data_IF_756690630220
#
_entry.id   IF_756690630220
#
_cell.length_a   1.000
_cell.length_b   1.000
_cell.length_c   1.000
_cell.angle_alpha   90.00
_cell.angle_beta   90.00
_cell.angle_gamma   90.00
#
_symmetry.space_group_name_H-M   'P 1'
#
loop_
_entity.id
_entity.type
_entity.pdbx_description
1 polymer ?
#
# COMPACT_ATOMS: atom_id res chain seq x y z
N UNK A 1 -52.27 -28.77 22.73
CA UNK A 1 -51.25 -28.09 21.65
C UNK A 1 -50.74 -26.65 21.96
N UNK A 2 -50.22 -26.75 22.99
CA UNK A 2 -49.26 -25.40 23.52
C UNK A 2 -48.07 -24.70 22.78
N UNK A 3 -48.24 -24.17 21.54
CA UNK A 3 -46.97 -23.24 20.83
C UNK A 3 -46.49 -22.76 21.80
N UNK A 4 -45.20 -22.71 21.66
CA UNK A 4 -44.01 -22.25 22.32
C UNK A 4 -43.45 -21.18 21.64
N UNK A 5 -43.82 -19.63 21.65
CA UNK A 5 -43.45 -18.63 20.72
C UNK A 5 -42.56 -17.87 21.55
N UNK A 6 -41.03 -18.76 21.41
CA UNK A 6 -39.96 -17.58 21.32
C UNK A 6 -39.83 -16.48 21.28
N UNK A 7 -40.07 -15.14 21.72
CA UNK A 7 -40.28 -13.70 21.76
C UNK A 7 -38.75 -13.63 21.65
N UNK A 8 -38.68 -12.85 20.40
CA UNK A 8 -37.28 -12.29 19.74
C UNK A 8 -36.98 -11.62 21.04
N UNK A 9 -35.23 -11.42 21.56
CA UNK A 9 -35.22 -9.77 22.31
C UNK A 9 -35.28 -8.61 21.35
N UNK A 10 -35.83 -7.39 21.41
CA UNK A 10 -36.35 -6.70 21.30
C UNK A 10 -35.48 -5.49 21.97
N UNK A 11 -34.61 -5.71 22.58
CA UNK A 11 -33.57 -4.52 23.12
C UNK A 11 -32.77 -3.91 22.01
N UNK A 12 -32.31 -2.74 22.33
CA UNK A 12 -31.68 -2.05 21.53
C UNK A 12 -29.84 -2.04 22.30
N UNK A 13 -29.21 -2.14 21.69
CA UNK A 13 -27.56 -2.37 21.74
C UNK A 13 -27.02 -1.32 21.71
N UNK A 14 -26.92 -0.38 22.99
CA UNK A 14 -25.87 0.95 22.65
C UNK A 14 -24.55 0.12 22.78
N UNK A 15 -23.39 -0.20 21.65
CA UNK A 15 -22.35 -0.40 21.52
C UNK A 15 -21.21 0.68 21.92
N UNK A 16 -20.53 0.65 23.08
CA UNK A 16 -19.69 1.77 23.12
C UNK A 16 -18.63 1.67 22.23
N UNK A 17 -18.06 2.42 21.49
CA UNK A 17 -16.88 1.55 20.60
C UNK A 17 -15.79 2.70 21.18
N UNK A 18 -15.57 2.40 22.44
CA UNK A 18 -13.83 2.56 22.86
C UNK A 18 -13.00 2.54 21.39
N UNK A 19 -12.67 3.67 20.98
CA UNK A 19 -11.66 3.96 20.14
C UNK A 19 -10.14 3.03 20.57
N UNK A 20 -10.25 2.17 19.70
CA UNK A 20 -8.39 1.05 19.65
C UNK A 20 -8.00 2.27 19.07
N UNK A 21 -6.86 2.75 19.38
CA UNK A 21 -5.67 3.53 18.63
C UNK A 21 -5.61 3.11 17.24
N UNK A 22 -6.33 3.15 16.13
CA UNK A 22 -6.11 2.84 15.15
C UNK A 22 -4.57 3.79 14.60
N UNK A 23 -3.61 2.92 14.61
CA UNK A 23 -2.09 3.69 13.93
C UNK A 23 -2.46 3.63 12.46
N UNK A 24 -3.81 4.15 12.33
CA UNK A 24 -4.05 5.03 10.91
C UNK A 24 -3.87 5.88 10.76
N UNK A 25 -2.92 6.64 10.27
CA UNK A 25 -3.13 8.11 10.24
C UNK A 25 -4.11 8.62 8.93
N UNK A 26 -4.80 9.68 8.97
CA UNK A 26 -6.04 10.31 8.42
C UNK A 26 -5.65 9.40 6.72
N UNK A 27 -5.92 8.97 6.03
CA UNK A 27 -5.79 8.89 4.82
C UNK A 27 -5.63 10.24 3.91
N UNK A 28 -4.66 9.98 3.65
CA UNK A 28 -4.29 11.57 2.45
C UNK A 28 -3.67 10.70 1.52
N UNK A 29 -4.43 10.44 0.45
CA UNK A 29 -4.19 9.75 -0.72
C UNK A 29 -2.56 9.83 -1.12
N UNK A 30 -2.09 11.05 -1.23
CA UNK A 30 -0.55 11.65 -1.18
C UNK A 30 0.47 10.49 -0.69
N UNK A 31 0.14 10.17 0.84
CA UNK A 31 1.24 9.62 1.77
C UNK A 31 0.82 8.18 1.59
N UNK A 32 -0.52 7.48 1.35
CA UNK A 32 -0.88 6.31 1.16
C UNK A 32 0.19 5.99 0.12
N UNK A 33 -0.16 6.19 -0.94
CA UNK A 33 0.69 6.27 -2.24
C UNK A 33 2.06 5.96 -2.29
N UNK A 34 3.07 7.16 -1.29
CA UNK A 34 4.11 6.98 -1.14
C UNK A 34 4.27 6.00 -0.13
N UNK A 35 3.78 5.33 0.79
CA UNK A 35 4.18 4.41 1.57
C UNK A 35 4.04 2.53 0.49
N UNK A 36 2.92 2.76 -0.52
CA UNK A 36 2.60 1.38 -1.19
C UNK A 36 4.03 1.87 -1.97
N UNK A 37 4.20 2.79 -2.55
CA UNK A 37 5.56 2.71 -3.67
C UNK A 37 6.78 2.28 -2.96
N UNK A 38 7.36 2.47 -1.70
CA UNK A 38 8.64 2.10 -0.79
C UNK A 38 7.98 1.04 -0.58
N UNK A 39 7.36 0.25 -0.49
CA UNK A 39 6.56 -0.96 -0.20
C UNK A 39 7.74 -1.99 -0.93
N UNK A 40 6.44 -1.55 -2.54
CA UNK A 40 6.34 -1.92 -3.76
C UNK A 40 7.96 -2.66 -4.27
N UNK A 41 8.68 -1.09 -4.01
CA UNK A 41 10.20 -0.79 -4.20
C UNK A 41 11.36 -1.80 -3.51
N UNK A 42 11.01 -2.10 -2.05
CA UNK A 42 11.74 -3.36 -1.53
C UNK A 42 11.10 -4.26 -1.47
N UNK A 43 9.69 -4.78 -1.73
CA UNK A 43 9.50 -6.22 -2.11
C UNK A 43 9.88 -6.32 -3.46
N UNK A 44 10.08 -5.76 -4.77
CA UNK A 44 10.98 -6.30 -5.83
C UNK A 44 12.80 -6.39 -5.23
N UNK A 45 13.07 -5.58 -4.48
CA UNK A 45 14.33 -5.83 -4.22
C UNK A 45 14.73 -7.82 -3.57
N UNK A 46 13.60 -7.87 -2.22
CA UNK A 46 13.88 -9.05 -2.05
C UNK A 46 13.05 -10.20 -2.94
N UNK A 47 12.54 -9.84 -3.74
CA UNK A 47 12.18 -10.70 -4.50
C UNK A 47 13.32 -11.15 -5.83
N UNK A 48 13.74 -9.86 -6.27
CA UNK A 48 15.38 -10.10 -7.13
C UNK A 48 16.22 -10.61 -6.63
N UNK A 49 16.35 -10.54 -5.14
CA UNK A 49 17.41 -11.46 -4.62
C UNK A 49 17.56 -12.71 -4.58
N UNK A 50 15.91 -13.20 -4.65
CA UNK A 50 15.81 -15.07 -4.73
C UNK A 50 16.45 -15.66 -6.11
N UNK A 51 15.53 -14.51 -7.19
CA UNK A 51 16.18 -15.41 -8.67
C UNK A 51 17.33 -14.27 -9.59
N UNK A 52 18.11 -13.98 -8.55
CA UNK A 52 19.38 -12.90 -9.72
C UNK A 52 20.02 -13.77 -10.48
N UNK A 53 20.04 -14.85 -10.61
CA UNK A 53 20.91 -15.81 -11.19
C UNK A 53 20.00 -15.97 -12.86
N UNK A 54 18.40 -16.33 -11.82
CA UNK A 54 17.43 -16.32 -13.44
C UNK A 54 17.14 -15.25 -14.57
N UNK A 55 17.11 -14.63 -13.77
CA UNK A 55 16.29 -13.25 -13.97
C UNK A 55 17.35 -11.85 -14.71
N UNK A 56 18.81 -12.06 -14.32
CA UNK A 56 19.94 -11.17 -14.86
C UNK A 56 19.52 -9.48 -14.14
N UNK A 57 19.33 -8.62 -15.14
CA UNK A 57 19.29 -7.78 -14.38
C UNK A 57 18.23 -7.02 -13.39
N UNK A 58 18.43 -6.24 -12.71
CA UNK A 58 17.22 -5.60 -12.06
C UNK A 58 16.27 -4.60 -12.38
N UNK A 59 14.85 -5.05 -12.34
CA UNK A 59 14.07 -3.73 -12.81
C UNK A 59 14.46 -2.35 -12.20
N UNK A 60 14.24 -1.66 -13.40
CA UNK A 60 14.78 0.02 -12.99
C UNK A 60 13.98 0.41 -12.19
N UNK A 61 14.31 0.75 -11.11
CA UNK A 61 13.14 1.46 -10.29
C UNK A 61 13.42 2.96 -9.99
N UNK A 62 12.78 4.19 -10.25
CA UNK A 62 12.45 5.39 -10.72
C UNK A 62 12.53 6.03 -8.87
N UNK A 63 13.26 5.06 -7.78
CA UNK A 63 13.37 6.01 -6.56
C UNK A 63 13.64 7.18 -6.25
N UNK A 64 15.03 7.96 -6.69
CA UNK A 64 15.31 9.21 -6.31
C UNK A 64 14.20 9.99 -7.21
N UNK A 65 13.57 9.82 -8.36
CA UNK A 65 12.41 10.76 -9.11
C UNK A 65 11.45 11.00 -7.96
N UNK A 66 10.88 10.01 -7.92
CA UNK A 66 9.62 9.48 -7.34
C UNK A 66 9.56 10.22 -6.03
N UNK A 67 10.31 10.39 -5.15
CA UNK A 67 10.76 10.96 -3.89
C UNK A 67 10.65 12.26 -3.87
N UNK A 68 11.67 12.67 -4.97
CA UNK A 68 12.01 14.17 -4.87
C UNK A 68 10.28 14.70 -5.33
N UNK A 69 9.41 14.11 -6.08
CA UNK A 69 8.53 14.56 -6.46
C UNK A 69 7.87 14.65 -5.26
N UNK A 70 7.31 13.66 -4.24
CA UNK A 70 6.75 13.64 -3.29
C UNK A 70 7.07 14.64 -2.52
N UNK A 71 8.20 14.79 -2.04
CA UNK A 71 8.90 15.72 -1.12
C UNK A 71 8.49 17.27 -1.89
N UNK A 72 8.03 16.98 -2.96
CA UNK A 72 7.92 18.42 -3.65
C UNK A 72 6.80 18.92 -2.91
N UNK A 73 5.63 18.13 -2.87
CA UNK A 73 4.28 18.15 -2.39
C UNK A 73 4.24 18.08 -0.69
N UNK A 74 4.89 17.50 -0.16
CA UNK A 74 4.87 17.41 1.35
C UNK A 74 5.02 17.95 1.42
N UNK A 75 6.45 18.61 1.61
CA UNK A 75 7.35 19.79 2.21
C UNK A 75 6.31 21.61 1.87
N UNK A 76 4.91 21.44 0.74
CA UNK A 76 4.72 22.58 0.97
C UNK A 76 3.22 22.79 2.37
N UNK A 77 3.40 23.77 3.14
CA UNK A 77 2.19 24.10 3.88
C UNK A 77 0.98 23.88 3.23
N UNK A 78 0.56 24.40 2.17
CA UNK A 78 -0.52 24.57 1.50
C UNK A 78 -0.17 24.59 0.17
N UNK A 79 -0.23 23.34 -0.31
CA UNK A 79 -0.23 22.84 -1.88
C UNK A 79 -1.88 22.99 -2.43
N UNK A 80 -1.47 23.54 -4.21
CA UNK A 80 -2.71 23.92 -4.86
C UNK A 80 -3.42 22.64 -4.89
N UNK A 81 -4.53 22.21 -5.51
CA UNK A 81 -5.34 21.40 -5.76
C UNK A 81 -4.86 20.23 -6.74
N UNK A 82 -4.18 21.22 -7.87
CA UNK A 82 -3.79 20.77 -9.15
C UNK A 82 -2.25 20.06 -8.73
N UNK A 83 -1.75 20.55 -7.93
CA UNK A 83 -0.28 20.23 -7.53
C UNK A 83 -0.24 18.91 -6.86
N UNK A 84 -1.32 18.64 -6.34
CA UNK A 84 -2.05 16.90 -5.24
C UNK A 84 -2.55 16.01 -6.40
N UNK A 85 -3.31 16.72 -8.06
CA UNK A 85 -3.80 15.81 -8.48
C UNK A 85 -2.37 15.45 -9.44
N UNK A 86 -1.62 16.11 -9.75
CA UNK A 86 -0.24 15.92 -10.34
C UNK A 86 0.62 14.80 -9.67
N UNK A 87 0.70 15.21 -8.06
CA UNK A 87 1.64 14.03 -7.63
C UNK A 87 0.95 12.71 -7.52
N UNK A 88 -0.24 12.85 -7.03
CA UNK A 88 -0.92 11.35 -7.16
C UNK A 88 -1.05 10.68 -8.17
N UNK A 89 -1.07 11.17 -9.26
CA UNK A 89 -0.47 10.52 -10.80
C UNK A 89 0.24 9.80 -11.43
N UNK A 90 1.30 10.67 -10.75
CA UNK A 90 3.33 10.56 -10.64
C UNK A 90 3.02 9.29 -10.08
N UNK A 91 2.80 9.17 -8.77
CA UNK A 91 3.18 8.36 -7.51
C UNK A 91 1.56 6.65 -8.02
N UNK A 92 0.58 6.57 -8.64
CA UNK A 92 0.15 6.07 -9.30
C UNK A 92 1.02 5.44 -10.02
N UNK A 93 1.47 6.56 -11.44
CA UNK A 93 2.32 5.79 -12.25
C UNK A 93 3.89 5.00 -11.97
N UNK A 94 3.90 5.64 -11.10
CA UNK A 94 5.78 4.10 -10.18
C UNK A 94 4.88 3.20 -9.66
N UNK A 95 3.79 3.06 -9.11
CA UNK A 95 3.23 2.10 -8.38
C UNK A 95 2.86 1.21 -9.70
N UNK A 96 2.41 1.49 -10.49
CA UNK A 96 1.64 0.65 -11.99
C UNK A 96 3.12 -0.50 -12.30
N UNK A 97 4.03 0.66 -12.71
CA UNK A 97 5.37 0.44 -13.37
C UNK A 97 6.21 -1.10 -12.29
N UNK A 98 6.12 -0.44 -11.03
CA UNK A 98 6.24 -1.32 -10.28
C UNK A 98 5.81 -2.87 -9.91
N UNK A 99 4.76 -2.65 -10.06
CA UNK A 99 3.19 -4.15 -9.85
C UNK A 99 3.61 -4.85 -11.46
N UNK A 100 4.16 -4.36 -12.85
CA UNK A 100 4.35 -4.64 -14.23
C UNK A 100 6.04 -5.47 -12.93
N UNK A 101 6.56 -4.67 -12.58
CA UNK A 101 7.98 -5.28 -12.59
C UNK A 101 7.81 -6.72 -11.30
N UNK A 102 6.82 -6.84 -10.80
CA UNK A 102 6.18 -7.41 -9.75
C UNK A 102 6.06 -8.80 -10.39
N UNK A 103 5.20 -8.39 -11.23
CA UNK A 103 4.14 -9.60 -12.76
C UNK A 103 5.70 -10.53 -12.59
N UNK A 104 6.47 -9.71 -13.54
CA UNK A 104 7.49 -10.29 -14.37
C UNK A 104 8.53 -11.11 -13.79
N UNK A 105 8.72 -10.59 -12.06
CA UNK A 105 9.34 -11.33 -11.58
C UNK A 105 8.75 -12.49 -11.01
N UNK A 106 7.67 -12.50 -10.56
CA UNK A 106 6.46 -13.82 -10.20
C UNK A 106 6.60 -14.79 -11.69
N UNK A 107 6.36 -14.29 -12.34
CA UNK A 107 6.58 -15.19 -13.48
C UNK A 107 7.78 -16.23 -14.12
N UNK A 108 9.40 -15.57 -13.63
CA UNK A 108 10.14 -16.18 -13.62
C UNK A 108 9.89 -17.19 -12.15
N UNK A 109 9.00 -17.12 -11.06
CA UNK A 109 9.44 -17.74 -10.15
C UNK A 109 10.05 -17.37 -8.42
N UNK A 110 10.13 -15.91 -8.84
CA UNK A 110 10.57 -15.63 -7.43
C UNK A 110 9.15 -15.25 -6.80
N UNK A 111 9.39 -15.62 -5.46
CA UNK A 111 8.29 -15.43 -3.85
C UNK A 111 8.22 -14.45 -3.43
N UNK A 112 6.96 -14.25 -3.56
CA UNK A 112 6.54 -13.26 -1.84
C UNK A 112 6.82 -12.98 -0.23
N UNK A 113 6.62 -14.72 -0.42
CA UNK A 113 7.04 -15.29 1.21
C UNK A 113 8.25 -15.01 2.06
N UNK A 114 9.27 -14.63 1.28
CA UNK A 114 10.59 -14.23 1.92
C UNK A 114 10.46 -12.71 2.07
N UNK A 115 9.69 -11.84 1.46
CA UNK A 115 9.62 -10.07 1.87
C UNK A 115 8.73 -9.54 3.08
N UNK A 116 7.99 -11.03 3.03
CA UNK A 116 6.57 -10.24 4.30
C UNK A 116 7.26 -10.50 5.62
N UNK A 117 7.95 -11.02 5.63
CA UNK A 117 8.75 -11.56 7.40
C UNK A 117 9.02 -10.25 7.90
N UNK A 118 9.35 -9.09 7.19
CA UNK A 118 9.97 -7.96 7.94
C UNK A 118 9.40 -6.73 8.21
N UNK A 119 7.69 -6.90 7.46
CA UNK A 119 6.76 -5.67 6.90
C UNK A 119 5.85 -5.68 8.24
N UNK A 120 5.42 -6.23 9.00
CA UNK A 120 4.84 -6.07 9.95
C UNK A 120 5.51 -6.78 11.44
#
# INVERSE_FOLDING_TARGET
MGSNTTRPNQGSLLIDATCVPADIRHPTDLSLLNEARELTEALIDAMHAQIRDAFGHKPRTHRKQARQQFLSVAKKKRPRISKIHKAIRQQLGHLRRNLVSIDALTACGASFLAAGRDAY
#
